data_IF_897204904035
#
_entry.id   IF_897204904035
#
_cell.length_a   1.000
_cell.length_b   1.000
_cell.length_c   1.000
_cell.angle_alpha   90.00
_cell.angle_beta   90.00
_cell.angle_gamma   90.00
#
_symmetry.space_group_name_H-M   'P 1'
#
loop_
_entity.id
_entity.type
_entity.pdbx_description
1 polymer ?
#
# COMPACT_ATOMS: atom_id res chain seq x y z
N UNK A 1 34.41 -20.97 -35.29
CA UNK A 1 34.31 -19.87 -35.65
C UNK A 1 33.33 -19.12 -34.32
N UNK A 2 33.96 -18.16 -33.81
CA UNK A 2 32.81 -18.04 -32.38
C UNK A 2 31.88 -16.72 -32.54
N UNK A 3 30.88 -17.78 -32.67
CA UNK A 3 29.74 -17.08 -32.55
C UNK A 3 28.88 -16.78 -31.19
N UNK A 4 28.53 -15.27 -30.62
CA UNK A 4 27.88 -15.17 -29.30
C UNK A 4 26.80 -14.16 -29.49
N UNK A 5 26.01 -14.68 -28.06
CA UNK A 5 24.58 -13.63 -27.98
C UNK A 5 25.03 -12.87 -27.15
N UNK A 6 24.23 -11.56 -27.84
CA UNK A 6 23.88 -10.28 -26.84
C UNK A 6 22.42 -9.84 -26.81
N UNK A 7 22.13 -10.18 -25.25
CA UNK A 7 20.83 -10.10 -24.92
C UNK A 7 21.21 -8.58 -24.47
N UNK A 8 20.07 -7.81 -24.59
CA UNK A 8 19.34 -6.32 -23.92
C UNK A 8 18.52 -5.67 -23.70
N UNK A 9 18.24 -5.46 -22.24
CA UNK A 9 16.97 -4.81 -22.35
C UNK A 9 17.17 -3.06 -21.42
N UNK A 10 15.76 -3.13 -20.79
CA UNK A 10 15.48 -1.82 -20.06
C UNK A 10 14.38 -2.23 -18.79
N UNK A 11 14.39 -1.08 -18.06
CA UNK A 11 13.38 -1.18 -17.05
C UNK A 11 12.10 -0.51 -17.90
N UNK A 12 10.71 -1.09 -17.33
CA UNK A 12 9.88 -0.14 -17.83
C UNK A 12 8.95 -0.07 -16.60
N UNK A 13 8.30 1.19 -16.25
CA UNK A 13 7.01 1.36 -15.36
C UNK A 13 5.77 1.01 -15.73
N UNK A 14 4.76 0.02 -15.29
CA UNK A 14 3.55 0.13 -15.55
C UNK A 14 2.59 0.89 -14.88
N UNK A 15 1.69 2.20 -15.67
CA UNK A 15 0.94 2.41 -14.62
C UNK A 15 0.00 1.50 -14.97
N UNK A 16 -0.53 1.05 -14.07
CA UNK A 16 -1.90 0.49 -13.92
C UNK A 16 -2.72 1.71 -12.78
N UNK A 17 -3.63 2.32 -13.35
CA UNK A 17 -4.87 3.05 -12.46
C UNK A 17 -5.66 2.32 -12.36
N UNK A 18 -6.19 1.84 -10.79
CA UNK A 18 -7.01 0.96 -10.70
C UNK A 18 -8.51 1.17 -11.73
N UNK A 19 -8.37 -0.07 -12.21
CA UNK A 19 -9.96 -0.17 -13.27
C UNK A 19 -9.46 0.25 -14.53
N UNK A 20 -8.48 -0.09 -14.92
CA UNK A 20 -8.65 0.01 -16.40
C UNK A 20 -7.65 -0.82 -17.22
N UNK A 21 -8.12 -1.95 -18.21
CA UNK A 21 -7.53 -2.99 -18.67
C UNK A 21 -6.16 -2.65 -19.34
N UNK A 22 -6.08 -1.13 -19.76
CA UNK A 22 -5.12 -0.45 -20.51
C UNK A 22 -3.84 -0.44 -19.79
N UNK A 23 -3.04 -1.32 -19.76
CA UNK A 23 -1.46 -0.84 -18.98
C UNK A 23 -0.67 -0.49 -20.37
N UNK A 24 -0.51 0.78 -19.89
CA UNK A 24 0.66 2.19 -20.78
C UNK A 24 1.74 1.08 -20.03
N UNK A 25 2.55 1.00 -20.82
CA UNK A 25 4.40 0.65 -20.65
C UNK A 25 5.13 1.75 -20.72
N UNK A 26 5.59 2.50 -19.84
CA UNK A 26 6.34 3.93 -20.01
C UNK A 26 7.85 3.39 -19.77
N UNK A 27 9.12 3.44 -21.07
CA UNK A 27 10.16 3.43 -20.33
C UNK A 27 10.79 3.80 -19.21
N UNK A 28 11.75 3.35 -18.35
CA UNK A 28 12.09 4.14 -17.48
C UNK A 28 13.07 5.17 -18.21
N UNK A 29 13.10 6.54 -17.89
CA UNK A 29 14.05 7.40 -18.47
C UNK A 29 15.29 7.68 -18.47
N UNK A 30 16.11 7.26 -19.32
CA UNK A 30 17.28 7.55 -19.49
C UNK A 30 18.29 6.09 -18.74
N UNK A 31 17.86 5.07 -18.00
CA UNK A 31 18.42 4.24 -17.95
C UNK A 31 19.15 3.24 -19.46
N UNK A 32 20.48 3.32 -19.26
CA UNK A 32 21.87 2.90 -20.33
C UNK A 32 21.11 1.04 -20.52
N UNK A 33 21.05 0.88 -21.58
CA UNK A 33 21.03 -0.65 -21.87
C UNK A 33 21.81 -1.29 -21.52
N UNK A 34 20.94 -2.40 -20.39
CA UNK A 34 22.15 -3.52 -19.87
C UNK A 34 22.15 -4.43 -20.79
N UNK A 35 23.22 -5.22 -21.07
CA UNK A 35 23.55 -6.22 -21.80
C UNK A 35 24.27 -7.62 -21.42
N UNK A 36 24.14 -8.73 -22.01
CA UNK A 36 24.85 -10.23 -21.59
C UNK A 36 25.19 -10.96 -22.79
N UNK A 37 26.23 -11.46 -23.09
CA UNK A 37 27.07 -11.84 -24.17
C UNK A 37 27.16 -13.20 -23.52
N UNK A 38 26.75 -14.02 -24.09
CA UNK A 38 27.14 -15.53 -23.93
C UNK A 38 27.72 -15.96 -24.92
N UNK A 39 28.07 -17.48 -25.15
CA UNK A 39 29.04 -18.29 -26.03
C UNK A 39 28.20 -18.83 -27.14
N UNK A 40 28.63 -19.20 -28.27
CA UNK A 40 27.87 -19.52 -29.35
C UNK A 40 26.98 -20.61 -29.49
N UNK A 41 27.56 -21.50 -28.52
CA UNK A 41 27.09 -22.85 -27.74
C UNK A 41 26.10 -22.88 -27.09
N UNK A 42 25.19 -21.76 -26.66
CA UNK A 42 24.42 -21.63 -25.85
C UNK A 42 23.27 -20.68 -26.21
N UNK A 43 21.69 -21.67 -26.07
CA UNK A 43 20.54 -20.53 -26.42
C UNK A 43 19.66 -20.68 -25.16
N UNK A 44 20.19 -20.12 -24.13
CA UNK A 44 19.75 -20.04 -22.92
C UNK A 44 21.09 -19.39 -21.78
N UNK A 45 20.03 -18.38 -21.24
CA UNK A 45 21.14 -17.40 -20.03
C UNK A 45 20.00 -17.10 -19.08
N UNK A 46 20.44 -16.97 -18.03
CA UNK A 46 19.81 -16.20 -16.63
C UNK A 46 20.25 -15.15 -16.39
N UNK A 47 18.83 -14.13 -16.18
CA UNK A 47 19.66 -12.82 -15.58
C UNK A 47 19.13 -12.44 -14.44
N UNK A 48 19.99 -12.27 -13.95
CA UNK A 48 19.83 -12.36 -12.38
C UNK A 48 20.05 -10.40 -12.01
N UNK A 49 19.59 -10.18 -10.74
CA UNK A 49 19.45 -8.46 -10.21
C UNK A 49 18.12 -7.74 -11.02
N UNK A 50 17.09 -8.03 -11.54
CA UNK A 50 15.81 -7.53 -11.87
C UNK A 50 15.33 -7.35 -10.78
N UNK A 51 14.40 -5.88 -10.45
CA UNK A 51 13.46 -5.94 -9.76
C UNK A 51 12.30 -6.55 -9.64
N UNK A 52 11.60 -6.87 -8.64
CA UNK A 52 10.50 -7.24 -8.39
C UNK A 52 9.40 -6.82 -8.86
N UNK A 53 8.20 -7.24 -9.65
CA UNK A 53 6.95 -6.94 -9.87
C UNK A 53 7.19 -5.84 -11.18
N UNK A 54 8.55 -5.84 -11.99
CA UNK A 54 9.02 -5.12 -12.83
C UNK A 54 8.96 -5.46 -14.33
N UNK A 55 8.49 -4.87 -15.13
CA UNK A 55 8.12 -5.59 -16.27
C UNK A 55 9.62 -4.90 -17.37
N UNK A 56 10.11 -5.93 -17.83
CA UNK A 56 11.20 -6.06 -18.47
C UNK A 56 10.86 -6.29 -20.32
N UNK A 57 11.73 -5.37 -21.03
CA UNK A 57 11.49 -5.86 -22.84
C UNK A 57 13.13 -6.41 -22.99
N UNK A 58 13.24 -7.22 -23.75
CA UNK A 58 14.50 -8.30 -23.95
C UNK A 58 14.51 -7.90 -25.91
N UNK A 59 15.71 -7.96 -26.14
CA UNK A 59 16.11 -8.48 -27.42
C UNK A 59 17.31 -8.93 -27.50
N UNK A 60 17.41 -10.03 -28.11
CA UNK A 60 19.00 -10.94 -28.95
C UNK A 60 19.31 -10.56 -30.08
N UNK A 61 20.81 -10.39 -30.19
CA UNK A 61 21.85 -10.34 -31.60
C UNK A 61 22.46 -11.23 -31.68
N UNK A 62 22.69 -12.03 -32.61
CA UNK A 62 23.76 -12.64 -33.09
C UNK A 62 24.97 -11.87 -33.47
N UNK A 63 26.31 -11.98 -33.13
CA UNK A 63 27.50 -11.77 -33.47
C UNK A 63 28.10 -12.36 -33.84
N UNK A 64 29.19 -12.39 -34.79
CA UNK A 64 30.28 -12.79 -35.39
C UNK A 64 31.30 -12.36 -35.83
N UNK A 65 32.94 -12.69 -36.28
CA UNK A 65 33.38 -12.06 -37.19
C UNK A 65 33.51 -10.89 -37.82
N UNK A 66 32.46 -11.06 -38.71
CA UNK A 66 31.64 -9.84 -39.58
C UNK A 66 31.11 -9.15 -39.29
N UNK A 67 30.49 -9.30 -37.86
CA UNK A 67 29.68 -8.13 -36.96
C UNK A 67 28.80 -8.90 -36.66
N UNK A 68 27.45 -8.05 -35.82
CA UNK A 68 26.51 -8.24 -35.05
C UNK A 68 24.79 -8.16 -36.31
N UNK A 69 24.41 -8.89 -35.72
CA UNK A 69 23.17 -9.02 -36.49
C UNK A 69 22.34 -8.13 -36.01
N UNK A 70 21.21 -8.24 -37.05
CA UNK A 70 19.37 -7.16 -36.40
C UNK A 70 19.21 -7.69 -35.04
N UNK A 71 18.96 -6.99 -34.58
CA UNK A 71 17.78 -7.85 -33.13
C UNK A 71 16.86 -8.61 -33.72
N UNK A 72 16.63 -9.52 -32.32
CA UNK A 72 15.46 -10.18 -32.75
C UNK A 72 13.94 -9.96 -31.84
N UNK A 73 12.68 -10.45 -32.02
CA UNK A 73 11.54 -8.97 -32.01
C UNK A 73 11.45 -9.30 -30.32
N UNK A 74 10.81 -8.04 -29.62
CA UNK A 74 11.26 -7.77 -28.80
C UNK A 74 10.04 -8.23 -27.90
N UNK A 75 10.35 -8.48 -26.70
CA UNK A 75 9.88 -9.80 -26.01
C UNK A 75 9.72 -8.86 -24.18
N UNK A 76 8.07 -8.65 -24.04
CA UNK A 76 7.84 -8.13 -22.75
C UNK A 76 7.91 -9.02 -21.53
N UNK A 77 8.09 -9.04 -20.90
CA UNK A 77 7.75 -10.07 -19.76
C UNK A 77 7.73 -8.92 -18.47
N UNK A 78 7.14 -9.69 -16.93
CA UNK A 78 7.17 -8.66 -15.84
C UNK A 78 7.46 -9.89 -15.04
N UNK A 79 8.74 -9.71 -14.28
CA UNK A 79 9.27 -10.18 -13.01
C UNK A 79 7.72 -10.83 -11.93
N UNK A 80 8.32 -11.47 -11.44
CA UNK A 80 7.21 -12.43 -9.90
C UNK A 80 7.16 -11.13 -9.05
N UNK A 81 6.42 -10.79 -8.48
CA UNK A 81 5.95 -9.54 -7.46
C UNK A 81 7.01 -10.06 -6.26
N UNK A 82 7.58 -8.99 -5.43
CA UNK A 82 7.70 -10.06 -3.70
C UNK A 82 7.09 -8.80 -2.73
N UNK A 83 6.86 -9.60 -1.28
CA UNK A 83 6.12 -9.08 -0.55
C UNK A 83 6.73 -7.63 -0.44
N UNK A 84 5.87 -6.78 0.06
CA UNK A 84 6.31 -5.85 0.43
C UNK A 84 7.34 -4.99 1.63
N UNK A 85 8.48 -4.50 1.20
CA UNK A 85 9.85 -4.76 2.11
C UNK A 85 9.55 -3.32 2.73
N UNK A 86 9.04 -2.47 2.87
CA UNK A 86 8.56 -1.41 3.74
C UNK A 86 7.70 -1.34 4.49
N UNK A 87 7.51 -1.50 6.29
CA UNK A 87 6.56 -0.83 7.05
C UNK A 87 5.68 0.41 6.44
N UNK A 88 4.28 0.30 6.93
CA UNK A 88 3.58 1.97 6.73
C UNK A 88 4.13 2.75 7.62
N UNK A 89 4.25 4.01 7.36
CA UNK A 89 4.88 4.65 8.32
C UNK A 89 4.20 6.43 9.20
N UNK A 90 4.28 7.05 9.85
CA UNK A 90 3.15 8.22 9.88
C UNK A 90 1.76 7.29 10.95
N UNK A 91 1.87 6.47 11.82
CA UNK A 91 0.60 5.73 12.24
C UNK A 91 0.35 6.73 13.19
N UNK A 92 -0.92 6.96 13.19
CA UNK A 92 -1.57 7.75 14.50
C UNK A 92 -2.70 6.79 15.10
N UNK A 93 -3.41 6.65 15.71
CA UNK A 93 -4.20 6.12 16.64
C UNK A 93 -4.69 7.15 17.70
N UNK A 94 -5.64 7.28 17.36
CA UNK A 94 -6.41 8.10 18.62
C UNK A 94 -7.90 7.07 19.22
N UNK A 95 -8.39 7.77 20.35
CA UNK A 95 -9.25 6.96 20.86
C UNK A 95 -10.90 8.18 20.28
N UNK A 96 -11.69 7.27 19.64
CA UNK A 96 -12.94 7.94 19.25
C UNK A 96 -13.97 7.86 20.22
N UNK A 97 -14.43 6.39 21.03
CA UNK A 97 -15.18 6.26 22.20
C UNK A 97 -14.50 5.41 23.35
N UNK A 98 -15.19 4.52 23.94
CA UNK A 98 -14.81 3.97 24.84
C UNK A 98 -15.01 2.21 24.74
N UNK A 99 -14.93 2.35 23.42
CA UNK A 99 -14.31 0.97 22.74
C UNK A 99 -14.21 1.03 21.21
N UNK A 100 -14.32 2.61 20.97
CA UNK A 100 -13.80 2.56 19.34
C UNK A 100 -12.46 3.39 19.33
N UNK A 101 -11.11 3.14 18.49
CA UNK A 101 -10.09 3.91 18.07
C UNK A 101 -10.21 3.93 16.60
N UNK A 102 -9.23 5.37 16.43
CA UNK A 102 -9.27 5.62 14.77
C UNK A 102 -8.01 5.38 14.46
N UNK A 103 -7.66 4.71 13.41
CA UNK A 103 -5.66 3.74 12.98
C UNK A 103 -6.02 5.06 11.32
N UNK A 104 -4.87 5.71 11.32
CA UNK A 104 -4.48 6.07 10.18
C UNK A 104 -2.95 6.35 9.89
N UNK A 105 -2.39 6.18 8.81
CA UNK A 105 -1.27 5.92 8.59
C UNK A 105 -0.59 6.41 7.10
N UNK A 106 0.47 6.26 6.76
CA UNK A 106 1.39 6.43 5.42
C UNK A 106 1.39 5.13 5.06
N UNK A 107 0.91 5.04 3.85
CA UNK A 107 1.74 3.39 3.22
C UNK A 107 2.95 3.72 2.59
N UNK A 108 3.50 2.40 2.21
CA UNK A 108 4.31 2.40 1.48
C UNK A 108 4.31 2.89 -0.52
N UNK A 109 5.41 2.88 -0.81
CA UNK A 109 5.22 3.28 -2.22
C UNK A 109 4.75 2.17 -2.87
N UNK A 110 3.55 2.40 -3.68
CA UNK A 110 2.54 1.53 -4.43
C UNK A 110 3.41 0.24 -5.33
N UNK A 111 4.73 0.43 -5.67
CA UNK A 111 5.44 -0.17 -7.14
C UNK A 111 6.29 -0.72 -6.75
N UNK A 112 7.34 -0.82 -5.37
CA UNK A 112 8.35 -0.88 -5.29
C UNK A 112 8.72 -1.82 -5.20
N UNK A 113 7.83 -3.49 -5.47
CA UNK A 113 8.10 -5.01 -5.13
C UNK A 113 6.73 -5.34 -5.58
N UNK A 114 6.00 -4.97 -6.19
CA UNK A 114 4.68 -5.37 -6.88
C UNK A 114 3.22 -4.25 -6.48
N UNK A 115 2.19 -4.70 -6.61
CA UNK A 115 1.15 -4.07 -6.03
C UNK A 115 0.58 -3.93 -5.52
N UNK A 116 0.41 -3.00 -4.42
CA UNK A 116 -0.06 -3.01 -2.90
C UNK A 116 -2.02 -3.18 -2.76
N UNK A 117 -2.06 -4.41 -2.26
CA UNK A 117 -3.39 -4.70 -2.32
C UNK A 117 -3.90 -4.24 -1.37
N UNK A 118 -3.57 -4.12 0.13
CA UNK A 118 -4.35 -3.42 1.39
C UNK A 118 -3.36 -3.51 2.49
N UNK A 119 -3.89 -3.60 3.68
CA UNK A 119 -3.18 -3.32 4.81
C UNK A 119 -3.93 -4.48 5.61
N UNK A 120 -2.85 -4.94 6.64
CA UNK A 120 -3.52 -5.52 7.92
C UNK A 120 -3.30 -4.73 8.99
N UNK A 121 -4.31 -4.19 9.61
CA UNK A 121 -3.83 -3.25 11.31
C UNK A 121 -4.44 -4.17 12.00
N UNK A 122 -3.39 -4.86 12.99
CA UNK A 122 -2.99 -5.45 13.92
C UNK A 122 -3.57 -4.91 15.31
N UNK A 123 -4.04 -5.35 16.28
CA UNK A 123 -4.38 -4.72 17.61
C UNK A 123 -4.21 -5.58 18.85
N UNK A 124 -3.85 -5.49 19.86
CA UNK A 124 -3.74 -6.17 21.20
C UNK A 124 -3.82 -5.69 22.39
N UNK A 125 -4.39 -6.28 23.36
CA UNK A 125 -5.12 -5.74 24.55
C UNK A 125 -3.52 -5.90 25.55
N UNK A 126 -3.52 -4.97 26.06
CA UNK A 126 -1.92 -4.90 26.84
C UNK A 126 -2.09 -5.25 27.59
N UNK A 127 -3.51 -5.85 28.30
CA UNK A 127 -3.73 -5.86 29.60
C UNK A 127 -4.25 -7.84 29.68
N UNK A 128 -4.19 -8.15 28.37
CA UNK A 128 -3.73 -9.54 28.23
C UNK A 128 -2.67 -9.90 27.99
N UNK A 129 -2.55 -11.40 27.74
CA UNK A 129 -1.21 -12.19 26.66
C UNK A 129 -1.96 -12.41 25.50
N UNK A 130 -2.95 -12.24 25.31
CA UNK A 130 -3.72 -12.65 23.75
C UNK A 130 -2.89 -12.14 22.72
N UNK A 131 -2.77 -13.26 21.32
CA UNK A 131 -1.80 -12.26 20.33
C UNK A 131 -2.59 -11.23 19.59
N UNK A 132 -1.95 -10.87 18.65
CA UNK A 132 -2.66 -9.87 17.69
C UNK A 132 -3.54 -10.44 17.11
N UNK A 133 -4.69 -9.50 17.48
CA UNK A 133 -6.29 -9.82 16.10
C UNK A 133 -5.96 -8.80 14.96
N UNK A 134 -6.37 -9.26 13.77
CA UNK A 134 -5.96 -8.47 12.42
C UNK A 134 -6.89 -7.93 12.05
N UNK A 135 -7.51 -6.77 11.32
CA UNK A 135 -8.29 -6.47 10.90
C UNK A 135 -7.46 -5.96 9.52
N UNK A 136 -8.21 -6.62 8.13
CA UNK A 136 -8.08 -6.46 6.79
C UNK A 136 -8.83 -5.02 6.12
N UNK A 137 -7.67 -3.89 5.45
CA UNK A 137 -7.99 -2.96 5.33
C UNK A 137 -7.69 -3.35 3.53
N UNK A 138 -8.89 -3.35 2.68
CA UNK A 138 -8.86 -3.59 1.06
C UNK A 138 -9.13 -2.37 0.46
N UNK A 139 -8.11 -1.97 -0.14
CA UNK A 139 -7.61 -0.86 -1.23
C UNK A 139 -8.73 -0.73 -1.75
N UNK A 140 -8.93 -1.78 -2.59
CA UNK A 140 -10.45 -2.00 -3.56
C UNK A 140 -11.64 -1.46 -3.42
N UNK A 141 -12.30 -1.43 -2.05
CA UNK A 141 -13.21 -1.82 -1.26
C UNK A 141 -13.07 0.09 0.13
N UNK A 142 -12.23 0.31 -0.61
CA UNK A 142 -12.38 1.61 0.70
C UNK A 142 -12.52 2.97 -0.32
N UNK A 143 -12.93 4.00 0.33
CA UNK A 143 -13.16 5.44 -0.23
C UNK A 143 -11.71 6.36 0.21
N UNK A 144 -11.18 5.84 1.62
CA UNK A 144 -9.55 5.98 2.20
C UNK A 144 -9.31 4.97 2.01
N UNK A 145 -7.76 5.20 1.57
CA UNK A 145 -6.87 3.74 1.97
C UNK A 145 -6.27 3.94 2.91
N UNK A 146 -6.00 4.81 3.66
CA UNK A 146 -5.39 5.00 5.06
C UNK A 146 -5.95 5.43 6.38
N UNK A 147 -6.78 4.30 6.71
CA UNK A 147 -7.45 4.33 7.47
C UNK A 147 -8.39 3.47 8.17
N UNK A 148 -8.42 2.82 9.54
CA UNK A 148 -9.19 1.99 9.87
C UNK A 148 -9.78 2.51 11.15
N UNK A 149 -11.23 1.80 11.56
CA UNK A 149 -11.89 1.81 12.77
C UNK A 149 -11.99 0.56 13.49
N UNK A 150 -11.25 0.77 15.02
CA UNK A 150 -11.29 -0.69 15.80
C UNK A 150 -12.43 -0.55 16.41
N UNK A 151 -13.12 -1.40 16.56
CA UNK A 151 -14.22 -1.19 17.83
C UNK A 151 -14.15 -2.53 18.49
N UNK A 152 -15.35 -2.87 19.33
CA UNK A 152 -15.38 -3.56 20.19
C UNK A 152 -14.23 -3.79 21.23
N UNK A 153 -14.27 -2.42 21.14
CA UNK A 153 -12.47 -2.80 22.07
C UNK A 153 -12.91 -2.52 23.53
N UNK A 154 -12.51 -3.13 24.99
CA UNK A 154 -12.74 -2.92 26.22
C UNK A 154 -12.29 -0.96 26.56
N UNK A 155 -13.41 -0.58 27.21
CA UNK A 155 -13.24 0.44 27.83
C UNK A 155 -11.86 0.77 29.15
N UNK A 156 -11.62 1.86 28.84
CA UNK A 156 -10.37 2.50 29.78
C UNK A 156 -9.05 1.39 29.56
N UNK A 157 -9.19 0.83 28.39
CA UNK A 157 -7.76 -0.44 28.14
C UNK A 157 -6.91 -0.12 27.36
N UNK A 158 -5.58 -0.12 27.66
CA UNK A 158 -4.31 0.21 26.39
C UNK A 158 -4.33 -0.69 25.44
N UNK A 159 -3.91 -0.86 24.18
CA UNK A 159 -3.99 -1.43 22.96
C UNK A 159 -2.93 -1.35 22.72
N UNK A 160 -1.99 -2.31 22.16
CA UNK A 160 -0.94 -2.01 21.19
C UNK A 160 -1.61 -2.08 19.82
N UNK A 161 -0.90 -1.15 19.00
CA UNK A 161 -1.24 -1.56 17.35
C UNK A 161 -0.12 -1.22 15.98
N UNK A 162 -0.58 -2.34 15.03
CA UNK A 162 0.58 -1.83 14.47
C UNK A 162 -0.36 -2.15 12.84
N UNK A 163 0.43 -1.84 11.95
CA UNK A 163 -0.26 -1.55 10.26
C UNK A 163 0.58 -2.13 9.59
N UNK A 164 0.68 -3.37 8.62
CA UNK A 164 1.14 -4.18 7.94
C UNK A 164 0.87 -3.99 6.30
N UNK A 165 1.40 -3.60 5.51
CA UNK A 165 1.19 -3.45 3.71
C UNK A 165 0.71 -5.17 3.31
N UNK A 166 0.28 -5.29 2.68
CA UNK A 166 -0.28 -6.85 1.60
C UNK A 166 -0.17 -6.45 0.27
N UNK A 167 0.43 -7.26 -0.51
CA UNK A 167 -0.02 -8.10 -1.71
C UNK A 167 0.01 -9.29 -1.92
N UNK A 168 -0.22 -9.58 -3.75
CA UNK A 168 -0.58 -11.19 -4.14
C UNK A 168 0.41 -12.15 -3.12
N UNK A 169 1.85 -11.69 -3.00
CA UNK A 169 2.99 -12.53 -2.56
C UNK A 169 2.79 -12.62 -1.18
N UNK A 170 2.26 -12.15 0.13
CA UNK A 170 2.22 -11.94 1.19
C UNK A 170 2.36 -10.32 2.24
N UNK A 171 2.30 -10.13 3.22
CA UNK A 171 2.27 -9.78 4.33
C UNK A 171 3.58 -8.68 4.04
N UNK A 172 3.95 -7.56 4.11
CA UNK A 172 5.40 -6.81 4.28
C UNK A 172 5.21 -6.40 5.96
N UNK A 173 6.51 -6.14 6.66
CA UNK A 173 6.90 -5.78 7.68
C UNK A 173 5.73 -5.53 8.40
N UNK A 174 5.79 -5.43 9.49
CA UNK A 174 4.96 -4.46 10.11
C UNK A 174 4.96 -3.18 11.40
N UNK A 175 4.77 -2.11 10.99
CA UNK A 175 5.08 -1.09 11.64
C UNK A 175 5.23 -0.96 13.31
N UNK A 176 5.91 0.23 13.71
CA UNK A 176 6.49 0.28 15.39
C UNK A 176 5.08 0.33 16.01
N UNK A 177 4.62 -0.64 16.96
CA UNK A 177 3.70 -0.43 18.11
C UNK A 177 3.06 0.71 17.93
N UNK A 178 2.12 1.32 18.29
CA UNK A 178 1.78 2.39 18.70
C UNK A 178 0.53 2.16 19.96
N UNK A 179 0.86 2.56 21.24
CA UNK A 179 0.16 2.33 22.17
C UNK A 179 -1.16 3.66 22.11
N UNK A 180 -2.34 2.75 22.54
CA UNK A 180 -3.34 4.19 22.20
C UNK A 180 -4.24 3.33 23.47
N UNK A 181 -5.10 4.44 24.51
CA UNK A 181 -5.96 3.97 25.74
C UNK A 181 -7.40 4.25 24.84
N UNK A 182 -8.45 3.52 25.11
CA UNK A 182 -9.57 3.56 24.95
C UNK A 182 -10.29 4.45 26.20
N UNK A 183 -11.54 5.47 25.64
CA UNK A 183 -11.87 6.23 26.67
C UNK A 183 -12.12 5.48 27.90
N UNK A 184 -12.70 6.40 28.80
CA UNK A 184 -13.29 5.42 29.68
C UNK A 184 -15.42 6.01 29.87
N UNK A 185 -15.42 7.11 28.94
CA UNK A 185 -17.05 7.23 28.84
C UNK A 185 -16.75 7.87 27.51
N UNK A 186 -18.34 7.22 26.51
CA UNK A 186 -18.05 7.42 25.24
C UNK A 186 -18.42 9.07 25.32
N UNK A 187 -17.61 10.07 24.15
CA UNK A 187 -18.01 11.45 24.11
C UNK A 187 -19.45 11.78 23.62
N UNK A 188 -20.05 12.90 23.77
CA UNK A 188 -21.35 13.34 23.64
C UNK A 188 -21.34 12.74 22.21
N UNK A 189 -22.52 12.49 21.69
CA UNK A 189 -22.97 12.73 20.26
C UNK A 189 -23.08 13.64 20.06
N UNK A 190 -23.08 14.41 18.60
CA UNK A 190 -22.85 16.03 17.77
C UNK A 190 -24.45 16.01 18.56
N UNK A 191 -24.34 17.75 18.60
CA UNK A 191 -25.57 18.32 18.28
C UNK A 191 -26.51 18.18 17.13
N UNK A 192 -27.52 18.39 17.13
CA UNK A 192 -28.61 18.32 16.18
C UNK A 192 -29.15 20.11 15.57
N UNK A 193 -28.26 20.60 15.07
CA UNK A 193 -28.41 22.38 14.50
C UNK A 193 -29.60 22.16 13.92
N UNK A 194 -30.80 23.35 14.25
CA UNK A 194 -31.66 23.91 13.28
C UNK A 194 -31.38 25.30 13.40
N UNK A 195 -32.10 26.01 11.99
CA UNK A 195 -32.62 27.24 12.13
C UNK A 195 -34.45 27.52 12.55
N UNK A 196 -34.49 28.16 13.38
CA UNK A 196 -35.92 28.02 13.78
C UNK A 196 -36.50 29.55 13.27
N UNK A 197 -35.92 30.43 13.10
CA UNK A 197 -36.06 32.27 12.56
C UNK A 197 -35.00 32.47 11.77
N UNK A 198 -35.58 33.05 11.05
CA UNK A 198 -34.70 34.13 10.26
C UNK A 198 -35.46 35.60 10.20
N UNK A 199 -34.40 37.10 10.07
CA UNK A 199 -34.33 38.53 9.78
C UNK A 199 -34.04 38.96 8.53
N UNK A 200 -34.25 40.14 8.13
CA UNK A 200 -33.07 40.93 7.82
C UNK A 200 -31.72 40.88 8.44
N UNK A 201 -31.37 40.83 9.79
CA UNK A 201 -30.67 41.32 10.70
C UNK A 201 -30.00 39.61 11.49
N UNK A 202 -31.05 39.14 11.29
CA UNK A 202 -30.61 37.84 12.70
C UNK A 202 -31.06 36.56 11.79
N UNK A 203 -30.34 35.23 12.47
CA UNK A 203 -31.08 34.39 12.36
C UNK A 203 -30.87 33.85 13.58
N UNK A 204 -31.67 32.96 14.27
CA UNK A 204 -32.02 32.15 15.51
C UNK A 204 -31.88 30.53 15.69
N UNK A 205 -31.13 29.89 16.06
CA UNK A 205 -30.45 28.93 15.88
C UNK A 205 -30.84 28.05 16.97
N UNK A 206 -31.36 26.73 16.98
CA UNK A 206 -31.51 25.65 17.99
C UNK A 206 -30.85 24.64 17.57
N UNK A 207 -30.24 24.03 19.17
CA UNK A 207 -29.53 22.24 19.00
C UNK A 207 -30.01 21.90 19.65
N UNK A 208 -30.49 20.33 19.46
CA UNK A 208 -31.08 19.56 20.55
C UNK A 208 -29.58 18.29 20.69
N UNK A 209 -29.34 18.00 22.28
CA UNK A 209 -28.70 16.97 22.10
C UNK A 209 -28.87 15.62 22.69
N UNK A 210 -28.28 14.43 22.63
CA UNK A 210 -28.88 13.02 23.06
C UNK A 210 -28.34 12.40 24.49
N UNK A 211 -29.49 12.46 25.59
CA UNK A 211 -28.98 12.65 26.63
C UNK A 211 -28.04 11.49 27.51
N UNK A 212 -27.84 10.79 26.64
CA UNK A 212 -26.78 9.91 27.32
C UNK A 212 -25.49 10.22 27.45
N UNK A 213 -24.68 11.22 27.53
CA UNK A 213 -23.43 11.50 27.75
C UNK A 213 -23.32 13.31 28.29
N UNK A 214 -22.63 13.00 29.71
CA UNK A 214 -22.48 14.46 30.62
C UNK A 214 -21.84 15.20 29.50
N UNK A 215 -22.49 16.76 29.67
CA UNK A 215 -21.45 17.61 28.92
C UNK A 215 -21.61 18.71 29.99
N UNK A 216 -20.20 18.59 30.36
CA UNK A 216 -18.75 19.19 31.26
C UNK A 216 -19.22 21.03 31.03
N UNK A 217 -19.50 21.23 30.16
CA UNK A 217 -18.95 23.05 29.76
C UNK A 217 -19.38 23.44 28.13
#
# INVERSE_FOLDING_TARGET
MDISFQLVFNEYFSRQYYGMENTNIIKAKDEPLESVRVSASETKVTITGLGPGTTYVFKVHAENALGRSGPSQDLTITTEEEAPANAPQDIRVIPLSSSTVKVTWKGPSPTALGYLLGFYVGYRDLSSNDPYVYKTVDISKQERLNEALISNLRRNTKYAVTVQGYNSKGAGPASKEVIVQTLQHDPPKSPVLKVIKTSEFSIELQWTVSEISPITG
#
